data_IF_845964461415
#
_entry.id   IF_845964461415
#
_cell.length_a   1.000
_cell.length_b   1.000
_cell.length_c   1.000
_cell.angle_alpha   90.00
_cell.angle_beta   90.00
_cell.angle_gamma   90.00
#
_symmetry.space_group_name_H-M   'P 1'
#
loop_
_entity.id
_entity.type
_entity.pdbx_description
1 polymer ?
#
# COMPACT_ATOMS: atom_id res chain seq x y z
N UNK A 1 17.69 -0.73 -10.74
CA UNK A 1 17.05 -1.56 -9.71
C UNK A 1 16.01 -0.38 -9.53
N UNK A 2 14.61 -0.54 -9.13
CA UNK A 2 13.43 0.64 -9.09
C UNK A 2 13.51 0.77 -7.84
N UNK A 3 14.50 1.73 -7.11
CA UNK A 3 14.21 1.56 -5.61
C UNK A 3 12.96 2.01 -4.97
N UNK A 4 12.44 1.01 -4.30
CA UNK A 4 10.80 0.44 -3.70
C UNK A 4 11.51 1.72 -2.32
N UNK A 5 10.19 2.69 -2.21
CA UNK A 5 9.67 3.18 -1.32
C UNK A 5 8.41 2.92 -0.38
N UNK A 6 8.47 3.47 0.79
CA UNK A 6 7.29 3.13 1.62
C UNK A 6 6.22 4.16 1.20
N UNK A 7 5.05 3.17 1.15
CA UNK A 7 3.31 4.23 0.70
C UNK A 7 2.88 4.01 1.27
N UNK A 8 2.39 5.52 1.76
CA UNK A 8 0.99 5.55 2.23
C UNK A 8 0.09 5.95 2.01
N UNK A 9 -0.88 5.44 1.93
CA UNK A 9 -2.43 5.25 1.45
C UNK A 9 -3.10 6.69 2.08
N UNK A 10 -2.99 7.47 2.66
CA UNK A 10 -3.72 8.42 3.50
C UNK A 10 -3.89 9.38 2.27
N UNK A 11 -2.82 9.86 1.37
CA UNK A 11 -3.02 10.89 0.16
C UNK A 11 -4.12 10.37 -0.67
N UNK A 12 -4.81 8.99 -0.69
CA UNK A 12 -5.58 8.62 -1.40
C UNK A 12 -7.15 9.44 -0.93
N UNK A 13 -6.84 9.61 0.21
CA UNK A 13 -8.43 10.09 0.98
C UNK A 13 -9.20 10.76 0.49
N UNK A 14 -8.81 11.73 -0.15
CA UNK A 14 -9.29 13.07 -0.76
C UNK A 14 -9.68 13.51 -2.12
N UNK A 15 -9.05 12.76 -3.12
CA UNK A 15 -8.40 13.19 -4.04
C UNK A 15 -9.84 13.12 -5.26
N UNK A 16 -10.66 11.91 -5.03
CA UNK A 16 -11.56 11.76 -5.75
C UNK A 16 -12.31 10.25 -5.23
N UNK A 17 -13.75 9.60 -5.96
CA UNK A 17 -14.09 8.50 -5.42
C UNK A 17 -13.75 7.33 -5.78
N UNK A 18 -12.93 7.28 -6.67
CA UNK A 18 -11.90 6.24 -7.06
C UNK A 18 -10.82 6.23 -6.20
N UNK A 19 -9.84 6.83 -5.86
CA UNK A 19 -8.92 6.91 -4.95
C UNK A 19 -9.94 6.37 -3.21
N UNK A 20 -10.75 7.07 -3.00
CA UNK A 20 -11.24 6.71 -1.50
C UNK A 20 -11.70 4.96 -1.42
N UNK A 21 -11.84 4.83 -2.54
CA UNK A 21 -12.08 2.85 -2.91
C UNK A 21 -10.72 2.34 -2.61
N UNK A 22 -9.74 3.20 -3.33
CA UNK A 22 -8.52 2.73 -3.40
C UNK A 22 -7.83 2.55 -2.27
N UNK A 23 -8.13 3.83 -1.24
CA UNK A 23 -7.71 3.81 0.20
C UNK A 23 -7.62 2.92 0.76
N UNK A 24 -9.76 2.52 0.65
CA UNK A 24 -10.14 1.63 1.66
C UNK A 24 -9.40 0.33 1.65
N UNK A 25 -9.73 -0.45 0.46
CA UNK A 25 -9.00 -1.61 -0.45
C UNK A 25 -7.59 -1.83 0.21
N UNK A 26 -6.31 -0.76 -0.21
CA UNK A 26 -5.84 -0.42 0.64
C UNK A 26 -5.25 -0.84 2.25
N UNK A 27 -5.94 0.43 2.83
CA UNK A 27 -6.08 0.53 4.37
C UNK A 27 -6.60 -1.23 4.97
N UNK A 28 -7.52 -1.52 3.96
CA UNK A 28 -7.59 -3.38 4.60
C UNK A 28 -6.09 -4.34 4.13
N UNK A 29 -5.56 -4.52 3.18
CA UNK A 29 -4.36 -5.18 3.16
C UNK A 29 -3.27 -4.77 4.79
N UNK A 30 -3.30 -3.60 4.45
CA UNK A 30 -2.38 -3.60 5.82
C UNK A 30 -2.42 -4.14 7.24
N UNK A 31 -4.22 -4.35 7.06
CA UNK A 31 -4.92 -4.95 8.58
C UNK A 31 -4.38 -6.06 8.55
N UNK A 32 -4.58 -6.77 7.03
CA UNK A 32 -4.68 -8.11 6.68
C UNK A 32 -2.90 -8.50 7.01
N UNK A 33 -1.90 -7.81 7.53
CA UNK A 33 -0.74 -8.07 7.79
C UNK A 33 0.40 -7.30 5.93
N UNK A 34 -0.22 -6.46 5.07
CA UNK A 34 0.48 -6.30 4.19
C UNK A 34 1.55 -5.03 4.44
N UNK A 35 2.53 -4.88 3.93
CA UNK A 35 3.35 -3.59 3.85
C UNK A 35 2.91 -3.00 2.26
N UNK A 36 3.24 -2.03 2.45
CA UNK A 36 2.48 -1.23 1.04
C UNK A 36 3.99 -0.29 0.51
N UNK A 37 4.39 -0.63 -0.71
CA UNK A 37 5.45 -0.22 -1.40
C UNK A 37 5.21 0.59 -2.42
N UNK A 38 6.04 1.57 -3.08
CA UNK A 38 5.35 2.31 -4.54
C UNK A 38 6.87 2.17 -5.18
N UNK A 39 7.23 2.17 -6.20
CA UNK A 39 8.23 2.46 -7.29
C UNK A 39 8.41 3.55 -8.09
N UNK A 40 9.22 4.09 -8.52
CA UNK A 40 8.89 5.26 -9.37
C UNK A 40 7.97 5.78 -10.33
N UNK A 41 8.13 4.66 -10.93
CA UNK A 41 6.29 4.54 -11.97
C UNK A 41 5.02 5.05 -10.96
N UNK A 42 5.44 4.38 -9.62
CA UNK A 42 3.81 4.37 -9.44
C UNK A 42 3.27 3.13 -9.20
N UNK A 43 3.94 2.37 -9.25
CA UNK A 43 2.98 0.90 -8.81
C UNK A 43 3.24 0.76 -7.57
N UNK A 44 2.25 0.45 -7.20
CA UNK A 44 2.08 -0.14 -5.43
C UNK A 44 2.74 -1.69 -5.11
N UNK A 45 3.57 -1.93 -4.91
CA UNK A 45 3.68 -3.80 -4.71
C UNK A 45 3.25 -3.57 -2.97
N UNK A 46 2.54 -5.12 -2.81
CA UNK A 46 2.26 -5.30 -1.58
C UNK A 46 3.54 -6.42 -1.09
N UNK A 47 3.75 -6.52 0.19
CA UNK A 47 4.57 -7.58 0.74
C UNK A 47 4.07 -8.03 2.03
N UNK A 48 3.94 -9.14 1.87
CA UNK A 48 3.18 -9.58 3.55
C UNK A 48 3.91 -10.02 4.21
N UNK A 49 4.08 -9.26 5.64
CA UNK A 49 4.57 -9.35 6.43
C UNK A 49 4.75 -11.26 6.92
N UNK A 50 5.62 -11.53 6.77
CA UNK A 50 5.96 -12.95 7.99
C UNK A 50 6.36 -12.36 8.85
N UNK A 51 5.39 -12.77 9.66
CA UNK A 51 4.95 -12.88 11.12
C UNK A 51 6.05 -13.89 11.50
N UNK A 52 7.66 -13.57 11.91
CA UNK A 52 8.36 -14.79 12.64
C UNK A 52 7.69 -15.82 12.95
N UNK A 53 8.03 -16.78 11.76
CA UNK A 53 8.18 -18.43 12.32
C UNK A 53 8.79 -18.57 13.21
N UNK A 54 8.48 -19.17 14.53
CA UNK A 54 8.51 -18.98 15.93
C UNK A 54 9.26 -18.22 16.81
#
# INVERSE_FOLDING_TARGET
MSELQSFSAESLKKDTVVSLTLYRVLKGLIKEGFDLYTDAEGRITLIRRMRNQP
#
